data_IF_343104476617
#
_entry.id   IF_343104476617
#
_cell.length_a   1.000
_cell.length_b   1.000
_cell.length_c   1.000
_cell.angle_alpha   90.00
_cell.angle_beta   90.00
_cell.angle_gamma   90.00
#
_symmetry.space_group_name_H-M   'P 1'
#
loop_
_entity.id
_entity.type
_entity.pdbx_description
1 polymer ?
#
# COMPACT_ATOMS: atom_id res chain seq x y z
N UNK A 1 -23.06 -9.27 -17.55
CA UNK A 1 -23.28 -9.10 -19.22
C UNK A 1 -24.12 -7.77 -19.39
N UNK A 2 -25.08 -7.77 -17.81
CA UNK A 2 -26.79 -6.87 -18.33
C UNK A 2 -25.55 -5.30 -17.86
N UNK A 3 -24.63 -5.09 -16.48
CA UNK A 3 -24.09 -3.80 -16.12
C UNK A 3 -22.87 -3.32 -17.79
N UNK A 4 -22.67 -4.60 -18.39
CA UNK A 4 -21.57 -4.41 -19.77
C UNK A 4 -22.51 -3.51 -20.84
N UNK A 5 -23.83 -3.65 -20.74
CA UNK A 5 -24.66 -3.51 -21.86
C UNK A 5 -25.19 -2.17 -21.08
N UNK A 6 -25.51 -1.84 -20.01
CA UNK A 6 -26.30 -0.80 -19.37
C UNK A 6 -25.51 0.24 -18.61
N UNK A 7 -24.38 0.41 -18.77
CA UNK A 7 -23.43 1.23 -18.20
C UNK A 7 -21.68 0.55 -18.42
N UNK A 8 -21.55 0.92 -19.79
CA UNK A 8 -20.42 0.44 -20.26
C UNK A 8 -18.83 1.09 -19.42
N UNK A 9 -19.34 2.21 -18.80
CA UNK A 9 -17.82 2.75 -18.31
C UNK A 9 -17.78 2.57 -16.99
N UNK A 10 -18.96 2.12 -16.13
CA UNK A 10 -18.30 1.35 -14.81
C UNK A 10 -18.20 0.08 -15.33
N UNK A 11 -17.97 -0.83 -16.43
CA UNK A 11 -18.22 -1.59 -16.97
C UNK A 11 -16.25 -2.09 -17.11
N UNK A 12 -15.78 -1.19 -17.82
CA UNK A 12 -14.61 -0.16 -18.03
C UNK A 12 -13.69 -0.18 -16.69
N UNK A 13 -14.09 0.99 -15.81
CA UNK A 13 -13.94 1.00 -14.61
C UNK A 13 -13.13 -0.29 -14.18
N UNK A 14 -14.06 -1.35 -13.80
CA UNK A 14 -14.19 -2.62 -13.36
C UNK A 14 -12.81 -3.29 -14.13
N UNK A 15 -12.85 -3.84 -14.94
CA UNK A 15 -11.86 -4.69 -15.64
C UNK A 15 -10.58 -4.19 -15.47
N UNK A 16 -10.23 -2.38 -15.63
CA UNK A 16 -8.72 -2.06 -14.85
C UNK A 16 -8.54 -1.97 -13.91
N UNK A 17 -9.88 -1.86 -13.01
CA UNK A 17 -9.30 -2.72 -11.86
C UNK A 17 -9.35 -3.68 -11.15
N UNK A 18 -9.80 -4.89 -11.62
CA UNK A 18 -9.48 -5.95 -11.88
C UNK A 18 -8.28 -6.32 -12.39
N UNK A 19 -7.70 -6.04 -13.95
CA UNK A 19 -6.13 -5.90 -13.91
C UNK A 19 -5.37 -5.73 -13.88
N UNK A 20 -5.48 -4.66 -12.73
CA UNK A 20 -4.35 -3.89 -11.75
C UNK A 20 -4.22 -5.23 -10.46
N UNK A 21 -5.56 -5.63 -10.20
CA UNK A 21 -5.36 -6.44 -9.21
C UNK A 21 -4.80 -8.03 -9.50
N UNK A 22 -4.93 -8.05 -10.84
CA UNK A 22 -4.55 -9.30 -11.38
C UNK A 22 -2.71 -9.34 -11.33
N UNK A 23 -2.11 -8.09 -11.76
CA UNK A 23 -0.51 -7.67 -11.89
C UNK A 23 0.34 -8.03 -10.29
N UNK A 24 -0.29 -7.58 -9.39
CA UNK A 24 -0.30 -7.92 -8.01
C UNK A 24 0.03 -9.68 -7.49
N UNK A 25 -1.08 -10.31 -8.26
CA UNK A 25 -0.91 -11.94 -8.12
C UNK A 25 -0.03 -12.55 -9.11
N UNK A 26 0.57 -12.16 -10.16
CA UNK A 26 1.02 -12.91 -11.11
C UNK A 26 2.39 -13.01 -10.08
N UNK A 27 3.38 -13.98 -11.12
CA UNK A 27 4.74 -14.18 -10.91
C UNK A 27 5.70 -13.13 -11.12
N UNK A 28 6.68 -12.65 -9.91
CA UNK A 28 7.65 -11.67 -11.32
C UNK A 28 7.84 -11.26 -12.41
N UNK A 29 8.23 -13.07 -13.26
CA UNK A 29 8.49 -12.65 -14.43
C UNK A 29 8.01 -12.61 -15.42
N UNK A 30 6.40 -12.65 -15.29
CA UNK A 30 5.55 -11.98 -15.80
C UNK A 30 4.33 -10.55 -15.27
N UNK A 31 4.68 -10.66 -13.97
CA UNK A 31 4.27 -9.15 -13.37
C UNK A 31 4.47 -7.54 -14.69
N UNK A 32 5.74 -7.56 -14.64
CA UNK A 32 6.30 -6.35 -15.37
C UNK A 32 5.80 -6.29 -16.83
N UNK A 33 5.81 -7.62 -17.52
CA UNK A 33 4.70 -7.26 -18.83
C UNK A 33 3.07 -6.74 -18.84
N UNK A 34 2.78 -7.67 -17.63
CA UNK A 34 1.40 -7.05 -17.27
C UNK A 34 0.93 -6.25 -16.94
N UNK A 35 2.16 -5.35 -16.24
CA UNK A 35 1.65 -4.39 -15.65
C UNK A 35 1.99 -2.79 -16.48
N UNK A 36 3.44 -3.01 -17.52
CA UNK A 36 3.12 -2.36 -18.64
C UNK A 36 1.67 -2.19 -19.69
N UNK A 37 1.36 -3.18 -19.98
CA UNK A 37 -0.42 -3.67 -20.64
C UNK A 37 -0.99 -2.91 -20.01
N UNK A 38 -1.24 -3.14 -18.85
CA UNK A 38 -2.09 -1.87 -17.99
C UNK A 38 -1.71 -0.95 -17.98
N UNK A 39 -0.40 -0.53 -17.87
CA UNK A 39 -0.44 0.91 -18.21
C UNK A 39 -0.69 1.86 -19.28
N UNK A 40 -0.56 0.82 -20.33
CA UNK A 40 -1.03 1.49 -21.92
C UNK A 40 -2.59 1.49 -21.92
N UNK A 41 -3.18 0.48 -21.17
CA UNK A 41 -4.69 0.43 -21.12
C UNK A 41 -4.92 1.96 -20.41
N UNK A 42 -4.64 1.76 -18.96
CA UNK A 42 -5.14 3.16 -18.14
C UNK A 42 -4.73 4.37 -19.11
N UNK A 43 -3.58 4.75 -19.08
CA UNK A 43 -3.70 5.62 -20.19
C UNK A 43 -4.66 6.05 -21.30
N UNK A 44 -4.77 4.96 -21.87
CA UNK A 44 -6.46 5.37 -23.33
C UNK A 44 -7.75 4.99 -22.56
N UNK A 45 -7.74 5.01 -21.62
CA UNK A 45 -9.09 4.52 -20.82
C UNK A 45 -10.52 5.75 -21.31
N UNK A 46 -9.77 7.03 -21.20
CA UNK A 46 -10.15 7.99 -20.79
C UNK A 46 -11.09 8.26 -19.67
N UNK A 47 -10.70 7.44 -18.32
CA UNK A 47 -11.30 7.81 -17.18
C UNK A 47 -9.82 8.78 -16.52
N UNK A 48 -10.44 9.86 -16.03
CA UNK A 48 -9.41 10.19 -15.16
C UNK A 48 -8.40 9.86 -14.03
N UNK A 49 -9.05 9.33 -13.35
CA UNK A 49 -8.79 8.65 -12.17
C UNK A 49 -7.54 7.44 -12.20
N UNK A 50 -8.03 7.29 -13.29
CA UNK A 50 -6.98 5.68 -13.81
C UNK A 50 -5.75 5.97 -14.61
N UNK A 51 -5.96 7.74 -15.20
CA UNK A 51 -5.11 8.33 -16.13
C UNK A 51 -3.87 9.10 -14.93
N UNK A 52 -4.47 9.28 -13.92
CA UNK A 52 -4.16 9.93 -12.80
C UNK A 52 -3.13 8.50 -12.21
N UNK A 53 -4.03 7.52 -11.90
CA UNK A 53 -3.25 6.25 -11.14
C UNK A 53 -2.20 5.65 -12.24
N UNK A 54 -2.11 5.63 -12.72
CA UNK A 54 -0.84 4.99 -13.91
C UNK A 54 0.55 6.17 -14.55
N UNK A 55 0.17 7.93 -13.60
CA UNK A 55 1.38 8.49 -13.84
C UNK A 55 1.98 8.01 -13.07
N UNK A 56 1.36 7.95 -11.72
CA UNK A 56 1.95 7.45 -9.93
C UNK A 56 2.29 6.19 -10.32
N UNK A 57 1.85 5.34 -11.16
CA UNK A 57 2.19 3.61 -11.10
C UNK A 57 3.80 3.26 -11.71
N UNK A 58 3.78 4.83 -12.74
CA UNK A 58 4.78 4.63 -13.59
C UNK A 58 6.02 5.40 -12.96
N UNK A 59 5.70 6.47 -12.66
CA UNK A 59 6.41 7.27 -10.89
C UNK A 59 7.18 6.15 -10.12
N UNK A 60 6.43 4.96 -9.78
CA UNK A 60 7.19 3.95 -8.97
C UNK A 60 7.27 2.51 -9.52
N UNK A 61 7.27 2.37 -10.53
CA UNK A 61 7.12 1.20 -11.28
C UNK A 61 8.71 0.10 -10.74
N UNK A 62 9.76 0.74 -10.67
CA UNK A 62 10.32 -0.15 -9.91
C UNK A 62 10.62 -0.78 -8.43
N UNK A 63 9.62 0.32 -7.54
CA UNK A 63 9.27 0.04 -6.08
C UNK A 63 8.05 -1.10 -6.17
N UNK A 64 7.23 -0.86 -7.11
CA UNK A 64 6.06 -2.08 -7.27
C UNK A 64 6.30 -3.25 -7.70
N UNK A 65 7.06 -3.44 -8.59
CA UNK A 65 8.07 -4.66 -9.34
C UNK A 65 8.83 -5.33 -8.15
N UNK A 66 9.48 -4.75 -7.43
CA UNK A 66 10.67 -5.28 -6.50
C UNK A 66 9.46 -5.72 -4.90
N UNK A 67 8.76 -4.85 -5.36
CA UNK A 67 7.37 -5.63 -4.28
C UNK A 67 6.58 -7.16 -3.98
N UNK A 68 6.38 -6.80 -5.73
CA UNK A 68 5.82 -8.63 -6.25
C UNK A 68 7.13 -9.36 -6.03
N UNK A 69 7.96 -8.95 -6.36
CA UNK A 69 9.17 -10.08 -6.61
C UNK A 69 9.51 -10.50 -5.13
N UNK A 70 10.06 -9.68 -4.14
CA UNK A 70 9.81 -10.01 -2.87
C UNK A 70 8.79 -10.43 -1.87
N UNK A 71 7.83 -10.15 -2.28
CA UNK A 71 6.48 -10.82 -1.70
C UNK A 71 5.57 -9.38 -0.79
N UNK A 72 6.62 -8.40 -0.52
CA UNK A 72 6.32 -7.63 0.39
C UNK A 72 4.54 -7.11 0.35
N UNK A 73 4.18 -7.27 1.70
CA UNK A 73 2.84 -6.39 2.11
C UNK A 73 2.88 -5.65 2.77
N UNK A 74 1.82 -4.81 2.49
CA UNK A 74 1.48 -3.70 3.67
C UNK A 74 1.29 -3.91 5.02
N UNK A 75 1.05 -5.30 5.06
CA UNK A 75 0.55 -5.51 6.63
C UNK A 75 1.37 -5.32 7.97
N UNK A 76 2.55 -5.37 7.68
CA UNK A 76 3.38 -4.95 8.48
C UNK A 76 3.32 -3.68 8.93
N UNK A 77 3.39 -2.72 7.55
CA UNK A 77 3.32 -1.36 7.76
C UNK A 77 2.32 -0.60 8.00
N UNK A 78 0.92 -1.44 8.09
CA UNK A 78 -0.33 -1.28 8.63
C UNK A 78 -0.24 -1.63 9.93
N UNK A 79 -0.34 -2.82 10.13
CA UNK A 79 0.14 -3.25 11.56
C UNK A 79 0.69 -2.17 13.04
N UNK A 80 1.96 -1.66 12.18
CA UNK A 80 2.73 -0.50 12.93
C UNK A 80 2.20 0.71 12.75
N UNK A 81 1.37 1.41 11.80
CA UNK A 81 0.30 2.56 11.85
C UNK A 81 -0.83 2.28 12.71
N UNK A 82 -1.20 0.93 12.63
CA UNK A 82 -2.27 1.17 13.65
C UNK A 82 -1.76 1.13 15.31
N UNK A 83 -0.92 0.34 15.39
CA UNK A 83 -0.33 0.77 17.13
C UNK A 83 -0.14 2.00 17.29
N UNK A 84 0.77 2.78 16.31
CA UNK A 84 0.97 4.47 16.34
C UNK A 84 -0.17 4.93 16.99
N UNK A 85 -0.91 4.69 15.95
CA UNK A 85 -2.48 4.89 16.56
C UNK A 85 -3.05 5.26 17.49
N UNK A 86 -2.97 3.78 17.98
CA UNK A 86 -3.01 3.87 19.71
C UNK A 86 -2.26 4.54 20.81
N UNK A 87 -1.02 4.40 20.60
CA UNK A 87 -0.24 4.95 21.33
C UNK A 87 -0.50 6.06 21.38
N UNK A 88 -0.63 6.88 20.58
CA UNK A 88 -0.99 8.65 20.14
C UNK A 88 -2.49 9.06 21.09
N UNK A 89 -3.03 7.87 20.86
CA UNK A 89 -4.36 8.04 21.82
C UNK A 89 -4.22 7.96 23.34
N UNK A 90 -3.12 6.88 23.47
CA UNK A 90 -2.27 7.07 25.00
C UNK A 90 -2.22 7.97 25.90
N UNK A 91 -1.30 8.29 24.71
CA UNK A 91 -0.57 9.77 25.19
C UNK A 91 -0.92 11.34 25.02
N UNK A 92 -2.65 11.49 25.03
CA UNK A 92 -2.82 12.41 25.31
C UNK A 92 -3.00 13.59 26.63
N UNK A 93 -2.05 12.12 27.71
CA UNK A 93 -1.98 12.86 28.86
C UNK A 93 -0.73 13.47 29.39
N UNK A 94 0.00 12.94 28.51
CA UNK A 94 1.64 13.32 28.11
C UNK A 94 1.81 15.02 28.11
N UNK A 95 2.90 15.52 29.28
CA UNK A 95 3.55 16.97 29.22
C UNK A 95 4.24 17.32 27.73
N UNK A 96 4.74 15.97 26.79
CA UNK A 96 5.82 16.41 25.69
C UNK A 96 5.54 15.22 24.91
N UNK A 97 5.95 15.77 23.43
CA UNK A 97 6.08 14.88 22.38
C UNK A 97 6.88 13.45 22.90
N UNK A 98 7.97 14.01 23.29
CA UNK A 98 8.92 12.98 23.34
C UNK A 98 8.45 11.68 24.23
N UNK A 99 7.72 12.03 25.49
CA UNK A 99 7.37 10.69 25.91
C UNK A 99 6.55 9.81 24.72
N UNK A 100 5.73 10.49 24.02
CA UNK A 100 5.05 9.37 23.02
C UNK A 100 5.85 8.77 21.76
N UNK A 101 7.12 9.28 21.59
CA UNK A 101 8.24 8.52 20.71
C UNK A 101 8.89 7.89 21.57
N UNK A 102 9.18 8.09 22.63
CA UNK A 102 9.65 6.91 23.39
C UNK A 102 8.62 5.87 23.79
N UNK A 103 7.45 6.19 23.98
CA UNK A 103 6.56 4.74 24.24
C UNK A 103 6.64 4.12 22.82
N UNK A 104 6.41 4.75 21.24
CA UNK A 104 6.38 4.37 20.41
C UNK A 104 7.83 3.52 19.98
N UNK A 105 8.67 3.85 20.25
CA UNK A 105 9.94 3.14 20.12
C UNK A 105 10.31 1.99 21.14
N UNK A 106 10.05 2.32 22.58
CA UNK A 106 9.75 1.06 23.21
C UNK A 106 8.63 -0.23 22.74
N UNK A 107 7.57 0.15 22.02
CA UNK A 107 6.99 -0.79 21.63
C UNK A 107 7.04 -1.26 20.10
N UNK A 108 7.91 -0.25 19.47
CA UNK A 108 7.79 -0.80 17.96
C UNK A 108 9.19 -1.08 17.46
N UNK A 109 10.29 0.02 18.00
CA UNK A 109 11.04 0.14 17.77
C UNK A 109 11.88 -1.42 18.25
N UNK A 110 11.84 -2.11 18.48
CA UNK A 110 12.48 -3.59 18.90
C UNK A 110 13.63 -2.79 19.99
N UNK A 111 13.93 -2.04 20.41
CA UNK A 111 14.91 -1.60 21.45
C UNK A 111 14.72 -2.19 22.74
N UNK A 112 15.40 -3.14 23.70
CA UNK A 112 15.84 -3.87 24.16
C UNK A 112 16.36 -2.64 25.38
N UNK A 113 15.41 -2.11 26.36
CA UNK A 113 15.94 -1.43 27.26
C UNK A 113 16.20 -2.55 28.33
N UNK A 114 17.54 -2.38 29.15
CA UNK A 114 18.22 -2.35 30.22
C UNK A 114 17.04 -2.03 31.09
N UNK A 115 16.09 -3.21 31.93
CA UNK A 115 15.15 -3.02 33.19
C UNK A 115 15.74 -3.28 34.34
N UNK A 116 15.49 -1.66 35.35
CA UNK A 116 16.58 -1.92 36.58
C UNK A 116 16.07 -3.23 37.28
N UNK A 117 16.89 -3.97 37.92
CA UNK A 117 16.62 -5.29 38.95
C UNK A 117 16.30 -6.46 38.16
N UNK A 118 16.74 -6.61 37.19
CA UNK A 118 16.85 -7.97 36.43
C UNK A 118 18.33 -8.05 36.27
N UNK A 119 18.63 -8.97 37.11
CA UNK A 119 20.31 -9.40 36.60
C UNK A 119 20.49 -10.92 36.15
#
# INVERSE_FOLDING_TARGET
>A
AWVAKTDPRVHRAYLIKEGLRLVFQLPADEAETALERWIGWARRCRIPAFVELQRRIVKHKASILAAIEHGLSNGRIESVNTKIRLITRVAFGFKSPEALIALAMLNLGGHRPVLPGRK
#
